data_IF_684174527855
#
_entry.id   IF_684174527855
#
_cell.length_a   1.000
_cell.length_b   1.000
_cell.length_c   1.000
_cell.angle_alpha   90.00
_cell.angle_beta   90.00
_cell.angle_gamma   90.00
#
_symmetry.space_group_name_H-M   'P 1'
#
loop_
_entity.id
_entity.type
_entity.pdbx_description
1 polymer ?
#
# COMPACT_ATOMS: atom_id res chain seq x y z
N UNK A 1 -17.28 1.27 -4.14
CA UNK A 1 -16.63 1.36 -2.40
C UNK A 1 -16.22 2.51 -1.92
N UNK A 2 -15.16 2.91 -2.70
CA UNK A 2 -14.41 4.24 -2.43
C UNK A 2 -15.77 5.38 -2.46
N UNK A 3 -16.05 5.80 -3.65
CA UNK A 3 -17.37 6.87 -3.78
C UNK A 3 -18.13 6.33 -2.33
N UNK A 4 -18.48 5.32 -1.84
CA UNK A 4 -19.35 4.92 -0.87
C UNK A 4 -19.34 5.24 0.35
N UNK A 5 -17.81 5.09 0.96
CA UNK A 5 -16.70 5.39 2.08
C UNK A 5 -16.75 6.81 2.38
N UNK A 6 -15.92 7.14 1.11
CA UNK A 6 -15.45 8.97 0.89
C UNK A 6 -16.24 9.67 -0.09
N UNK A 7 -17.58 10.06 0.05
CA UNK A 7 -18.49 11.14 -0.85
C UNK A 7 -17.17 12.29 -0.88
N UNK A 8 -17.81 12.91 -1.68
CA UNK A 8 -17.15 13.98 -2.22
C UNK A 8 -15.77 14.09 -2.34
N UNK A 9 -14.51 13.10 -1.92
CA UNK A 9 -13.11 12.81 -1.81
C UNK A 9 -12.76 13.18 -3.59
N UNK A 10 -11.85 13.46 -3.56
CA UNK A 10 -11.09 13.63 -5.08
C UNK A 10 -10.34 12.87 -4.90
N UNK A 11 -9.99 11.93 -5.81
CA UNK A 11 -9.01 10.49 -5.67
C UNK A 11 -8.65 10.19 -7.44
N UNK A 12 -7.83 9.61 -7.59
CA UNK A 12 -7.01 9.11 -8.60
C UNK A 12 -6.33 7.54 -8.43
N UNK A 13 -7.21 6.73 -9.14
CA UNK A 13 -6.53 5.12 -9.62
C UNK A 13 -5.70 5.24 -10.68
N UNK A 14 -4.85 4.58 -10.84
CA UNK A 14 -3.61 4.46 -11.92
C UNK A 14 -3.19 2.96 -11.01
N UNK A 15 -2.94 2.08 -12.50
CA UNK A 15 -1.83 0.95 -12.32
C UNK A 15 -0.78 1.16 -12.33
N UNK A 16 -0.14 0.70 -11.41
CA UNK A 16 1.33 0.14 -11.05
C UNK A 16 1.50 -0.92 -12.21
N UNK A 17 2.30 -0.66 -12.95
CA UNK A 17 3.27 -1.60 -14.05
C UNK A 17 4.79 -2.19 -13.64
N UNK A 18 4.72 -1.73 -12.55
CA UNK A 18 6.12 -1.76 -11.34
C UNK A 18 5.68 -1.54 -9.75
N UNK A 19 7.10 -1.69 -9.12
CA UNK A 19 6.46 -1.39 -7.54
C UNK A 19 6.36 0.14 -7.37
N UNK A 20 6.88 1.41 -7.84
CA UNK A 20 6.03 2.84 -8.20
C UNK A 20 5.36 2.71 -9.04
N UNK A 21 4.53 3.69 -9.11
CA UNK A 21 4.02 4.57 -10.28
C UNK A 21 4.70 5.81 -10.48
N UNK A 22 4.61 6.55 -11.68
CA UNK A 22 5.48 7.52 -11.95
C UNK A 22 5.47 8.87 -11.14
N UNK A 23 4.20 8.26 -10.60
CA UNK A 23 3.47 9.65 -9.96
C UNK A 23 3.88 9.75 -8.99
N UNK A 24 4.24 8.55 -8.01
CA UNK A 24 5.41 8.18 -6.56
C UNK A 24 6.48 8.34 -6.77
N UNK A 25 7.18 8.27 -8.05
CA UNK A 25 8.41 8.99 -7.85
C UNK A 25 8.70 10.21 -8.24
N UNK A 26 7.76 10.96 -9.26
CA UNK A 26 8.50 11.92 -9.78
C UNK A 26 7.07 13.25 -9.31
N UNK A 27 6.18 12.09 -9.22
CA UNK A 27 5.20 13.41 -8.73
C UNK A 27 5.12 14.49 -7.35
N UNK A 28 4.15 14.96 -6.80
CA UNK A 28 4.21 16.16 -6.18
C UNK A 28 3.48 15.36 -4.33
N UNK A 29 3.66 13.86 -4.91
CA UNK A 29 3.36 13.08 -3.20
C UNK A 29 4.07 13.59 -1.92
N UNK A 30 3.40 13.33 -0.69
CA UNK A 30 4.30 14.44 -0.04
C UNK A 30 4.46 12.83 1.07
N UNK A 31 3.72 12.11 1.44
CA UNK A 31 3.43 10.66 1.71
C UNK A 31 3.62 9.55 1.24
N UNK A 32 3.80 8.43 1.66
CA UNK A 32 3.79 6.77 0.95
C UNK A 32 2.94 5.49 2.34
N UNK A 33 1.92 5.70 2.30
CA UNK A 33 1.31 4.96 3.34
C UNK A 33 1.40 3.42 3.07
N UNK A 34 1.87 2.30 3.62
CA UNK A 34 2.54 0.98 3.24
C UNK A 34 2.36 0.21 4.50
N UNK A 35 2.25 -1.26 4.51
CA UNK A 35 2.05 -1.47 5.61
C UNK A 35 3.05 -2.42 6.00
N UNK A 36 3.20 -2.89 7.33
CA UNK A 36 4.36 -4.09 7.52
C UNK A 36 5.54 -4.20 7.01
N UNK A 37 4.99 -5.06 5.87
CA UNK A 37 5.18 -6.19 5.02
C UNK A 37 5.90 -5.22 4.06
N UNK A 38 5.22 -4.15 3.38
CA UNK A 38 5.68 -3.17 2.61
C UNK A 38 6.75 -2.15 3.00
N UNK A 39 6.86 -2.14 4.30
CA UNK A 39 7.66 -0.83 4.91
C UNK A 39 9.15 -0.59 4.13
N UNK A 40 9.76 -1.77 3.47
CA UNK A 40 11.18 -1.62 3.16
C UNK A 40 10.84 -1.18 1.79
N UNK A 41 9.88 -0.87 0.99
CA UNK A 41 9.59 0.04 -0.35
C UNK A 41 9.60 1.68 -0.36
N UNK A 42 9.41 1.86 0.96
CA UNK A 42 9.32 3.58 1.04
C UNK A 42 11.03 3.97 1.41
N UNK A 43 11.79 2.90 1.64
CA UNK A 43 13.39 3.28 1.95
C UNK A 43 13.69 3.70 0.20
N UNK A 44 13.49 2.19 -0.35
CA UNK A 44 13.71 2.32 -1.67
C UNK A 44 13.00 3.51 -2.67
N UNK A 45 11.81 3.90 -2.68
CA UNK A 45 11.55 5.19 -2.74
C UNK A 45 12.11 6.49 -3.00
N UNK A 46 12.84 6.28 -1.32
CA UNK A 46 13.58 8.14 -1.43
C UNK A 46 14.73 7.65 -1.72
N UNK A 47 15.58 6.58 -1.80
CA UNK A 47 16.87 6.06 -2.52
C UNK A 47 16.82 6.83 -4.06
N UNK A 48 15.47 6.02 -4.68
CA UNK A 48 15.23 6.48 -6.36
C UNK A 48 14.69 8.00 -6.42
N UNK A 49 14.25 9.03 -5.82
CA UNK A 49 13.94 10.16 -4.93
C UNK A 49 15.33 10.66 -4.77
N UNK A 50 15.87 10.43 -4.53
CA UNK A 50 17.63 10.99 -4.07
C UNK A 50 18.28 11.29 -4.91
N UNK A 51 18.24 9.95 -6.11
CA UNK A 51 19.09 10.39 -6.85
C UNK A 51 18.19 11.10 -8.39
N UNK A 52 17.15 11.59 -8.23
CA UNK A 52 16.86 12.79 -8.91
C UNK A 52 16.78 14.11 -8.45
N UNK A 53 17.23 14.30 -7.42
CA UNK A 53 17.05 15.70 -6.77
C UNK A 53 15.77 16.08 -6.20
N UNK A 54 14.74 14.64 -5.23
CA UNK A 54 13.43 15.07 -5.32
C UNK A 54 13.38 14.63 -3.93
N UNK A 55 12.62 15.59 -2.90
CA UNK A 55 11.91 15.45 -2.02
C UNK A 55 11.92 14.53 -1.21
N UNK A 56 12.63 14.10 -0.02
CA UNK A 56 11.87 12.73 0.40
C UNK A 56 10.12 12.90 0.84
N UNK A 57 9.73 11.43 0.64
CA UNK A 57 8.48 11.24 0.76
C UNK A 57 8.10 10.95 2.73
N UNK A 58 6.82 11.15 3.30
CA UNK A 58 6.83 10.76 4.58
C UNK A 58 6.52 9.28 4.85
N UNK A 59 6.88 8.34 5.16
CA UNK A 59 6.55 7.05 5.09
C UNK A 59 6.02 6.81 6.66
N UNK A 60 4.74 6.36 6.15
CA UNK A 60 3.67 6.07 6.86
C UNK A 60 3.34 4.61 7.00
N UNK A 61 3.67 3.98 8.12
CA UNK A 61 3.47 2.36 8.25
C UNK A 61 2.49 1.98 9.47
N UNK A 62 1.29 1.41 8.44
CA UNK A 62 0.14 0.90 9.10
C UNK A 62 0.38 -1.04 9.66
N UNK A 63 -0.25 -1.18 10.80
CA UNK A 63 0.02 -2.37 11.30
C UNK A 63 -1.12 -3.33 10.40
N UNK A 64 -0.54 -4.53 10.20
CA UNK A 64 -1.21 -5.27 9.31
C UNK A 64 -2.38 -6.22 10.40
N UNK A 65 -3.54 -6.48 9.96
CA UNK A 65 -4.49 -7.56 10.50
C UNK A 65 -4.73 -8.59 10.65
N UNK A 66 -4.39 -9.01 11.84
CA UNK A 66 -4.13 -10.63 11.70
C UNK A 66 -5.57 -11.71 11.97
N UNK A 67 -5.14 -12.85 10.34
CA UNK A 67 -6.48 -13.85 11.02
C UNK A 67 -6.40 -14.46 11.89
N UNK A 68 -7.59 -15.52 12.19
CA UNK A 68 -7.67 -16.49 12.89
C UNK A 68 -6.29 -17.43 13.49
N UNK A 69 -5.78 -17.80 12.15
CA UNK A 69 -4.42 -18.31 12.43
C UNK A 69 -2.76 -17.41 13.04
N UNK A 70 -3.33 -16.32 13.32
CA UNK A 70 -2.48 -15.52 14.01
C UNK A 70 -1.42 -15.11 12.48
N UNK A 71 -1.83 -15.15 11.52
CA UNK A 71 -1.09 -14.60 10.26
C UNK A 71 -1.73 -13.30 9.39
N UNK A 72 -1.25 -12.52 8.67
CA UNK A 72 -2.02 -11.19 8.21
C UNK A 72 -3.27 -12.08 7.25
N UNK A 73 -4.01 -11.17 7.29
CA UNK A 73 -4.90 -11.36 6.52
C UNK A 73 -4.31 -10.59 4.87
N UNK A 74 -4.54 -11.53 3.86
CA UNK A 74 -4.09 -11.06 2.11
C UNK A 74 -5.05 -11.61 1.39
N UNK A 75 -4.93 -10.42 0.05
CA UNK A 75 -5.73 -11.21 -1.03
C UNK A 75 -5.31 -12.43 -1.62
N UNK A 76 -3.86 -12.65 -1.17
CA UNK A 76 -3.38 -14.11 -1.79
C UNK A 76 -4.05 -15.05 -1.39
N UNK A 77 -3.64 -15.10 0.20
CA UNK A 77 -4.88 -15.90 1.44
C UNK A 77 -6.43 -15.90 0.92
N UNK A 78 -6.84 -15.17 0.68
CA UNK A 78 -8.51 -15.19 0.40
C UNK A 78 -8.89 -15.85 -0.84
N UNK A 79 -7.60 -15.62 -1.79
CA UNK A 79 -8.14 -16.03 -3.31
C UNK A 79 -7.44 -17.35 -3.40
N UNK A 80 -6.91 -18.37 -2.41
CA UNK A 80 -6.39 -19.13 -2.48
C UNK A 80 -7.27 -20.18 -1.44
N UNK A 81 -8.73 -19.77 -1.07
CA UNK A 81 -9.18 -19.91 0.09
C UNK A 81 -8.81 -20.80 1.50
N UNK A 82 -7.68 -20.13 1.91
CA UNK A 82 -7.16 -20.21 2.90
C UNK A 82 -7.91 -19.74 4.59
N UNK A 83 -8.40 -18.47 4.08
CA UNK A 83 -9.04 -17.31 4.84
C UNK A 83 -10.53 -16.96 3.72
N UNK A 84 -10.95 -16.75 5.01
CA UNK A 84 -12.27 -15.76 4.23
C UNK A 84 -11.86 -14.19 4.33
N UNK A 85 -12.94 -13.08 3.64
CA UNK A 85 -12.81 -12.05 3.77
C UNK A 85 -12.42 -11.28 5.50
N UNK A 86 -12.69 -11.75 6.29
CA UNK A 86 -13.22 -11.75 7.18
C UNK A 86 -12.16 -12.61 8.53
N UNK A 87 -10.90 -12.92 7.62
CA UNK A 87 -9.74 -13.85 8.26
C UNK A 87 -10.16 -15.04 9.19
N UNK A 88 -11.35 -15.89 8.33
CA UNK A 88 -11.77 -16.74 9.51
C UNK A 88 -11.10 -18.31 8.32
N UNK A 89 -11.29 -19.34 9.02
CA UNK A 89 -10.32 -20.57 8.29
C UNK A 89 -10.97 -21.33 7.22
N UNK A 90 -11.19 -21.64 5.85
CA UNK A 90 -11.86 -22.34 5.67
C UNK A 90 -11.06 -23.82 5.95
#
# INVERSE_FOLDING_TARGET
>A
MIEKSFPNSAYEISKLENDFGPAVIEGSVKALVVSEETSNKGLLLNELRAERNLPPVKIVVVPMVLAEDGKSISTTRIKNSEIDDSGNLN
#
